data_IF_700778075770
#
_entry.id   IF_700778075770
#
_cell.length_a   1.000
_cell.length_b   1.000
_cell.length_c   1.000
_cell.angle_alpha   90.00
_cell.angle_beta   90.00
_cell.angle_gamma   90.00
#
_symmetry.space_group_name_H-M   'P 1'
#
loop_
_entity.id
_entity.type
_entity.pdbx_description
1 polymer ?
#
# COMPACT_ATOMS: atom_id res chain seq x y z
N UNK A 1 -41.69 -42.04 -9.86
CA UNK A 1 -42.09 -42.21 -8.51
C UNK A 1 -42.29 -40.71 -8.02
N UNK A 2 -43.19 -39.94 -7.89
CA UNK A 2 -44.24 -39.79 -7.08
C UNK A 2 -43.53 -39.64 -5.37
N UNK A 3 -43.66 -38.26 -5.34
CA UNK A 3 -45.08 -37.74 -4.18
C UNK A 3 -44.84 -35.91 -4.46
N UNK A 4 -46.36 -35.01 -4.44
CA UNK A 4 -46.34 -33.91 -4.33
C UNK A 4 -46.38 -33.54 -3.00
N UNK A 5 -46.71 -32.44 -2.40
CA UNK A 5 -47.64 -31.74 -1.35
C UNK A 5 -48.00 -30.21 -1.69
N UNK A 6 -49.32 -29.63 -1.97
CA UNK A 6 -49.57 -28.26 -2.24
C UNK A 6 -50.48 -28.19 -0.98
N UNK A 7 -50.33 -26.97 -0.52
CA UNK A 7 -51.27 -26.08 0.11
C UNK A 7 -51.07 -24.92 0.36
N UNK A 8 -52.14 -23.54 -0.54
CA UNK A 8 -53.12 -23.00 -0.51
C UNK A 8 -53.18 -22.18 0.66
N UNK A 9 -53.67 -20.56 0.00
CA UNK A 9 -53.97 -19.60 0.68
C UNK A 9 -53.88 -18.27 0.18
N UNK A 10 -55.36 -17.96 0.03
CA UNK A 10 -55.71 -16.32 -1.00
C UNK A 10 -56.46 -16.00 -0.63
N UNK A 11 -56.79 -14.23 -0.32
CA UNK A 11 -57.76 -13.43 -0.65
C UNK A 11 -58.26 -12.86 1.21
N UNK A 12 -58.25 -11.71 1.01
CA UNK A 12 -59.15 -10.89 1.13
C UNK A 12 -59.18 -9.65 1.69
N UNK A 13 -58.87 -8.69 1.97
CA UNK A 13 -60.16 -7.80 2.16
C UNK A 13 -59.17 -6.42 3.14
N UNK A 14 -58.99 -5.31 2.90
CA UNK A 14 -59.12 -3.60 3.27
C UNK A 14 -59.42 -3.58 4.88
N UNK A 15 -59.07 -2.18 5.25
CA UNK A 15 -59.96 -0.72 5.95
C UNK A 15 -59.27 -0.51 7.22
N UNK A 16 -58.06 0.78 6.63
CA UNK A 16 -58.45 2.47 7.35
C UNK A 16 -57.80 2.41 8.70
N UNK A 17 -56.72 3.33 9.22
CA UNK A 17 -56.79 4.25 9.83
C UNK A 17 -56.34 4.17 11.65
N UNK A 18 -55.34 4.52 11.46
CA UNK A 18 -54.65 5.20 13.16
C UNK A 18 -53.29 5.73 13.03
N UNK A 19 -53.54 7.09 13.05
CA UNK A 19 -52.58 7.76 13.38
C UNK A 19 -51.20 7.45 14.63
N UNK A 20 -50.08 7.76 14.23
CA UNK A 20 -49.04 8.90 15.11
C UNK A 20 -47.13 8.39 14.89
N UNK A 21 -46.87 8.64 14.81
CA UNK A 21 -45.94 10.01 14.63
C UNK A 21 -44.66 9.52 15.22
N UNK A 22 -43.53 10.16 14.98
CA UNK A 22 -41.98 10.40 15.32
C UNK A 22 -41.20 9.19 14.56
N UNK A 23 -39.90 9.69 13.90
CA UNK A 23 -38.63 9.93 13.57
C UNK A 23 -38.55 8.79 12.37
N UNK A 24 -38.21 9.21 11.07
CA UNK A 24 -37.63 8.81 10.25
C UNK A 24 -36.52 8.94 10.50
N UNK A 25 -35.75 7.86 11.25
CA UNK A 25 -34.62 7.40 11.69
C UNK A 25 -33.88 7.46 10.18
N UNK A 26 -33.21 8.50 9.82
CA UNK A 26 -32.33 8.99 8.43
C UNK A 26 -31.16 8.32 8.78
N UNK A 27 -31.20 6.29 8.35
CA UNK A 27 -29.93 6.03 8.59
C UNK A 27 -29.19 6.61 7.59
N UNK A 28 -28.31 7.46 7.90
CA UNK A 28 -27.29 8.13 6.69
C UNK A 28 -26.27 6.82 6.79
N UNK A 29 -26.28 6.11 5.53
CA UNK A 29 -25.20 4.93 5.85
C UNK A 29 -23.73 5.41 5.58
N UNK A 30 -23.60 6.85 5.66
CA UNK A 30 -22.25 6.99 5.21
C UNK A 30 -21.16 7.06 6.45
N UNK A 31 -21.61 6.88 7.79
CA UNK A 31 -20.90 6.43 9.00
C UNK A 31 -19.72 5.12 8.83
N UNK A 32 -19.98 4.26 8.20
CA UNK A 32 -19.18 2.94 8.32
C UNK A 32 -18.28 2.78 6.90
N UNK A 33 -18.48 3.69 6.11
CA UNK A 33 -16.48 3.26 5.32
C UNK A 33 -15.81 3.39 6.23
N UNK A 34 -15.29 2.11 6.73
CA UNK A 34 -14.09 1.90 7.63
C UNK A 34 -12.96 2.44 6.51
N UNK A 35 -12.43 3.71 6.35
CA UNK A 35 -10.87 3.67 6.20
C UNK A 35 -10.57 2.86 5.11
N UNK A 36 -10.64 3.07 4.27
CA UNK A 36 -10.81 2.49 3.16
C UNK A 36 -8.40 2.58 3.08
N UNK A 37 -7.48 1.88 2.93
CA UNK A 37 -6.06 1.99 2.47
C UNK A 37 -6.37 3.09 1.50
N UNK A 38 -5.25 4.11 2.18
CA UNK A 38 -5.11 4.93 0.90
C UNK A 38 -4.69 4.90 -0.16
N UNK A 39 -4.62 5.67 -1.55
CA UNK A 39 -4.10 5.11 -2.61
C UNK A 39 -2.44 4.20 -2.10
N UNK A 40 -2.19 3.03 -2.70
CA UNK A 40 -0.78 2.80 -2.62
C UNK A 40 -0.01 3.58 -3.44
N UNK A 41 1.48 3.28 -3.68
CA UNK A 41 2.65 4.22 -4.23
C UNK A 41 2.41 4.39 -6.00
N UNK A 42 2.17 2.99 -5.81
CA UNK A 42 1.84 2.74 -7.34
C UNK A 42 0.64 3.31 -8.17
N UNK A 43 -0.75 3.63 -7.36
CA UNK A 43 -1.92 3.86 -7.50
C UNK A 43 -1.82 5.63 -7.49
N UNK A 44 -1.14 6.21 -6.57
CA UNK A 44 -0.13 7.10 -6.90
C UNK A 44 0.06 7.74 -7.99
N UNK A 45 1.12 7.30 -8.67
CA UNK A 45 2.02 7.02 -9.46
C UNK A 45 1.18 6.76 -10.85
N UNK A 46 0.16 6.30 -10.83
CA UNK A 46 -0.65 5.93 -11.88
C UNK A 46 -1.50 7.15 -12.32
N UNK A 47 -1.95 8.30 -11.02
CA UNK A 47 -2.88 9.46 -11.46
C UNK A 47 -1.73 10.17 -11.63
N UNK A 48 -0.81 10.42 -11.07
CA UNK A 48 0.07 11.48 -11.93
C UNK A 48 1.25 11.39 -12.61
N UNK A 49 1.00 10.83 -13.65
CA UNK A 49 1.36 10.60 -14.93
C UNK A 49 3.05 11.61 -15.10
N UNK A 50 2.81 12.45 -15.16
CA UNK A 50 4.22 13.51 -15.26
C UNK A 50 5.45 13.24 -14.14
N UNK A 51 4.65 13.41 -12.86
CA UNK A 51 5.39 13.31 -11.72
C UNK A 51 5.76 12.23 -11.91
N UNK A 52 5.50 10.47 -12.50
CA UNK A 52 6.10 9.17 -12.43
C UNK A 52 6.94 9.56 -13.72
N UNK A 53 6.85 10.33 -14.41
CA UNK A 53 8.17 10.36 -15.76
C UNK A 53 9.21 10.97 -14.71
N UNK A 54 9.21 12.52 -14.29
CA UNK A 54 9.79 13.11 -13.81
C UNK A 54 10.70 11.98 -12.44
N UNK A 55 10.22 11.76 -11.58
CA UNK A 55 10.57 10.78 -10.43
C UNK A 55 11.55 9.49 -11.34
N UNK A 56 10.99 9.38 -12.03
CA UNK A 56 11.52 8.40 -13.40
C UNK A 56 12.77 8.37 -13.54
N UNK A 57 12.80 9.56 -14.05
CA UNK A 57 14.56 10.25 -14.54
C UNK A 57 14.98 10.94 -13.45
N UNK A 58 14.87 11.16 -12.78
CA UNK A 58 15.70 11.43 -11.40
C UNK A 58 16.82 10.16 -10.35
N UNK A 59 15.44 9.28 -10.47
CA UNK A 59 15.59 8.16 -9.83
C UNK A 59 15.81 6.85 -10.74
N UNK A 60 16.35 7.00 -11.92
CA UNK A 60 17.09 6.27 -13.23
C UNK A 60 18.23 5.39 -12.20
N UNK A 61 19.42 6.23 -12.09
CA UNK A 61 20.29 5.73 -11.34
C UNK A 61 20.14 4.76 -10.12
N UNK A 62 18.92 4.83 -9.71
CA UNK A 62 19.08 3.72 -8.19
C UNK A 62 17.88 3.08 -8.85
N UNK A 63 16.89 2.87 -9.59
CA UNK A 63 16.43 1.71 -10.08
C UNK A 63 17.02 0.38 -10.03
N UNK A 64 16.43 -0.45 -9.69
CA UNK A 64 16.81 -2.00 -10.04
C UNK A 64 16.84 -2.46 -11.48
N UNK A 65 17.78 -3.18 -12.26
CA UNK A 65 17.94 -3.58 -13.58
C UNK A 65 16.76 -3.88 -13.87
N UNK A 66 15.67 -3.57 -14.75
CA UNK A 66 14.74 -4.04 -15.38
C UNK A 66 13.96 -3.44 -15.09
N UNK A 67 13.24 -2.66 -13.56
CA UNK A 67 12.29 -2.50 -12.91
C UNK A 67 11.74 -1.26 -13.57
N UNK A 68 10.66 -0.87 -13.71
CA UNK A 68 10.01 0.46 -13.50
C UNK A 68 10.01 1.33 -12.06
N UNK A 69 9.72 2.80 -12.07
CA UNK A 69 9.26 2.40 -10.68
C UNK A 69 8.12 2.31 -10.34
N UNK A 70 6.84 2.03 -11.31
CA UNK A 70 6.04 1.47 -10.14
C UNK A 70 6.09 0.19 -9.85
N UNK A 71 7.03 -0.62 -11.17
CA UNK A 71 6.74 -2.10 -10.56
C UNK A 71 8.03 -2.15 -8.99
N UNK A 72 8.79 -1.08 -8.87
CA UNK A 72 9.35 -1.60 -7.64
C UNK A 72 8.45 -0.81 -6.72
N UNK A 73 7.51 0.19 -6.77
CA UNK A 73 6.81 0.76 -5.45
C UNK A 73 5.64 0.06 -5.32
N UNK A 74 4.89 -0.95 -6.14
CA UNK A 74 3.57 -1.51 -6.38
C UNK A 74 3.20 -1.98 -4.98
N UNK A 75 4.03 -2.53 -4.10
CA UNK A 75 4.01 -3.45 -2.49
C UNK A 75 4.19 -2.47 -1.89
N UNK A 76 4.86 -1.15 -1.64
CA UNK A 76 4.73 -0.44 -1.17
C UNK A 76 3.93 0.97 -0.78
N UNK A 77 2.97 1.18 1.27
CA UNK A 77 2.21 1.55 1.44
C UNK A 77 1.95 3.17 0.69
N UNK A 78 3.40 3.69 0.70
CA UNK A 78 3.79 4.77 0.73
C UNK A 78 4.82 5.49 -0.54
N UNK A 79 4.76 6.17 -1.09
CA UNK A 79 5.49 6.87 -2.51
C UNK A 79 6.81 6.81 -1.64
N UNK A 80 6.95 7.71 -0.33
CA UNK A 80 8.13 8.24 0.26
C UNK A 80 9.14 7.27 0.69
N UNK A 81 8.28 5.45 1.02
CA UNK A 81 8.91 4.81 1.90
C UNK A 81 10.09 4.25 0.58
N UNK A 82 9.04 4.21 -0.87
CA UNK A 82 9.58 3.31 -1.73
C UNK A 82 10.73 4.13 -2.21
N UNK A 83 11.00 5.51 -2.15
CA UNK A 83 11.84 6.57 -2.80
C UNK A 83 12.64 5.96 -1.86
N UNK A 84 12.85 5.84 -0.42
CA UNK A 84 13.60 6.08 0.35
C UNK A 84 13.92 4.79 0.48
N UNK A 85 13.49 3.86 0.53
CA UNK A 85 14.37 2.57 -0.07
C UNK A 85 15.06 2.19 -1.32
N UNK A 86 15.00 3.00 -2.04
CA UNK A 86 15.66 3.28 -3.52
C UNK A 86 17.01 3.52 -3.13
N UNK A 87 16.81 5.13 -2.61
CA UNK A 87 18.01 5.95 -2.18
C UNK A 87 18.97 4.60 -0.89
N UNK A 88 18.70 4.07 -0.31
CA UNK A 88 19.09 3.52 0.75
C UNK A 88 19.91 2.14 0.00
N UNK A 89 18.94 1.42 -0.69
CA UNK A 89 20.19 0.58 -1.64
C UNK A 89 20.94 1.15 -2.41
N UNK A 90 20.75 2.32 -3.07
CA UNK A 90 22.13 2.60 -3.62
C UNK A 90 22.96 2.97 -2.32
N UNK A 91 22.68 3.73 -1.58
CA UNK A 91 23.56 4.46 -0.50
C UNK A 91 24.73 3.55 0.17
N UNK A 92 23.98 2.18 0.79
CA UNK A 92 24.17 1.36 1.35
C UNK A 92 24.79 0.27 0.53
N UNK A 93 24.27 -0.25 -1.19
CA UNK A 93 25.10 -1.16 -1.78
C UNK A 93 24.47 -2.09 -1.01
N UNK A 94 22.75 -2.20 -0.78
CA UNK A 94 21.96 -3.12 -0.46
C UNK A 94 21.09 -3.76 -1.68
N UNK A 95 21.08 -4.81 -2.22
CA UNK A 95 20.24 -5.40 -2.70
C UNK A 95 18.64 -5.10 -2.54
N UNK A 96 17.85 -3.89 -3.02
CA UNK A 96 16.97 -3.74 -2.99
C UNK A 96 15.43 -4.49 -2.80
N UNK A 97 15.52 -5.69 -3.54
CA UNK A 97 14.53 -6.89 -3.43
C UNK A 97 15.12 -7.30 -1.67
N UNK A 98 16.12 -7.60 -1.15
CA UNK A 98 15.95 -7.55 0.33
C UNK A 98 15.22 -6.33 0.84
N UNK A 99 15.75 -5.71 0.67
CA UNK A 99 15.09 -4.41 1.24
C UNK A 99 13.26 -3.87 1.63
N UNK A 100 13.07 -4.76 0.14
CA UNK A 100 11.69 -4.82 -0.06
C UNK A 100 10.98 -5.27 0.51
N UNK A 101 11.54 -6.52 0.55
CA UNK A 101 10.93 -7.78 1.56
C UNK A 101 10.80 -7.08 3.03
N UNK A 102 11.57 -6.90 3.54
CA UNK A 102 11.57 -6.09 4.85
C UNK A 102 10.59 -5.54 5.36
N UNK A 103 10.34 -4.21 3.99
CA UNK A 103 9.71 -2.71 4.08
C UNK A 103 7.99 -3.33 4.32
N UNK A 104 7.96 -4.43 3.23
CA UNK A 104 6.55 -4.77 2.82
C UNK A 104 5.70 -6.00 3.58
N UNK A 105 6.69 -6.85 3.98
CA UNK A 105 6.41 -8.17 4.53
C UNK A 105 6.29 -9.47 3.03
N UNK A 106 6.00 -8.77 2.03
CA UNK A 106 5.70 -9.24 0.61
C UNK A 106 7.09 -10.18 0.30
N UNK A 107 7.01 -11.26 0.17
CA UNK A 107 8.44 -11.99 -0.67
C UNK A 107 8.77 -11.67 -2.10
N UNK A 108 9.56 -11.04 -2.31
CA UNK A 108 9.44 -10.48 -3.88
C UNK A 108 10.07 -11.76 -4.66
N UNK A 109 9.57 -11.48 -5.93
CA UNK A 109 9.79 -12.10 -6.98
C UNK A 109 10.98 -11.70 -7.53
N UNK A 110 12.34 -12.36 -7.19
CA UNK A 110 13.94 -11.84 -7.41
C UNK A 110 14.91 -12.44 -6.59
N UNK A 111 15.96 -11.82 -6.63
CA UNK A 111 16.96 -12.68 -5.78
C UNK A 111 16.93 -12.38 -4.60
N UNK A 112 16.35 -12.99 -3.89
CA UNK A 112 15.93 -13.19 -2.32
C UNK A 112 17.09 -14.15 -1.31
N UNK A 113 17.56 -15.13 -2.10
CA UNK A 113 18.19 -16.25 -1.71
C UNK A 113 19.45 -15.95 -0.48
N UNK A 114 20.00 -14.65 -0.67
CA UNK A 114 21.17 -14.08 0.21
C UNK A 114 20.21 -13.24 1.25
N UNK A 115 19.12 -12.77 0.82
CA UNK A 115 18.28 -12.45 2.05
C UNK A 115 17.69 -12.68 3.54
N UNK A 116 18.12 -12.74 4.62
CA UNK A 116 17.14 -13.13 6.20
C UNK A 116 15.53 -12.71 5.57
N UNK A 117 14.78 -13.26 5.70
CA UNK A 117 13.22 -13.32 5.90
C UNK A 117 13.20 -12.11 7.23
N UNK A 118 11.88 -11.50 7.01
CA UNK A 118 11.80 -10.55 8.26
C UNK A 118 11.34 -11.66 9.47
N UNK A 119 11.37 -10.78 10.49
CA UNK A 119 10.80 -11.71 11.59
C UNK A 119 9.64 -11.25 11.80
N UNK A 120 9.02 -12.31 12.04
CA UNK A 120 7.56 -13.07 12.49
C UNK A 120 6.78 -12.70 11.26
N UNK A 121 7.66 -12.27 10.32
CA UNK A 121 6.71 -12.18 8.53
C UNK A 121 5.66 -10.71 8.48
N UNK A 122 6.30 -9.96 9.28
CA UNK A 122 5.82 -8.45 9.71
C UNK A 122 6.67 -7.53 8.93
N UNK A 123 6.14 -6.47 8.53
CA UNK A 123 6.65 -5.19 8.06
C UNK A 123 7.67 -4.12 8.94
N UNK A 124 8.69 -4.51 8.25
CA UNK A 124 9.93 -3.66 9.69
C UNK A 124 9.94 -2.05 9.16
N UNK A 125 10.19 -1.04 10.06
CA UNK A 125 10.53 0.46 9.51
C UNK A 125 11.93 0.09 9.04
N UNK A 126 11.81 1.31 8.23
CA UNK A 126 13.45 1.56 6.77
C UNK A 126 14.55 1.27 8.04
N UNK A 127 14.52 2.08 9.67
CA UNK A 127 15.66 1.98 10.68
C UNK A 127 16.06 0.54 11.09
N UNK A 128 14.89 0.11 11.10
CA UNK A 128 15.45 -1.87 11.31
C UNK A 128 15.61 -2.51 10.29
N UNK A 129 15.22 -2.42 9.23
CA UNK A 129 15.30 -2.99 7.96
C UNK A 129 16.76 -3.02 7.86
N UNK A 130 17.69 -1.78 7.70
CA UNK A 130 18.72 -1.62 7.54
C UNK A 130 19.77 -2.03 8.13
N UNK A 131 19.55 -2.32 9.60
CA UNK A 131 20.03 -2.69 10.73
C UNK A 131 20.50 -3.94 10.63
N UNK A 132 19.45 -4.69 10.26
CA UNK A 132 19.29 -6.47 9.44
C UNK A 132 19.88 -6.71 8.19
N UNK A 133 19.91 -5.63 7.36
CA UNK A 133 20.74 -5.88 6.12
C UNK A 133 22.28 -5.69 6.10
N UNK A 134 22.38 -4.39 7.39
CA UNK A 134 23.82 -3.65 7.04
C UNK A 134 24.38 -3.14 8.33
N UNK A 135 24.08 -4.52 9.44
CA UNK A 135 24.39 -4.20 11.21
C UNK A 135 25.96 -2.79 10.97
N UNK A 136 26.58 -2.72 10.39
CA UNK A 136 27.87 -1.89 9.91
C UNK A 136 27.09 -0.01 9.98
N UNK A 137 26.17 -0.33 9.35
CA UNK A 137 25.28 1.34 8.95
C UNK A 137 25.19 1.62 9.95
N UNK A 138 24.99 3.60 9.94
CA UNK A 138 24.00 3.93 10.61
C UNK A 138 22.82 4.36 10.68
N UNK A 139 21.90 3.08 10.79
CA UNK A 139 20.56 2.77 10.25
C UNK A 139 19.93 4.02 10.39
N UNK A 140 19.98 5.36 11.52
CA UNK A 140 19.29 6.39 11.86
C UNK A 140 19.54 7.24 11.17
N UNK A 141 20.83 7.40 10.53
CA UNK A 141 21.21 8.90 9.94
C UNK A 141 20.87 8.41 8.73
N UNK A 142 21.15 7.37 7.58
CA UNK A 142 20.83 6.29 6.17
C UNK A 142 18.91 6.62 6.48
N UNK A 143 18.50 6.16 7.06
CA UNK A 143 17.14 6.29 7.03
C UNK A 143 16.60 7.78 6.92
N UNK A 144 16.55 8.44 7.82
CA UNK A 144 16.53 9.86 7.75
C UNK A 144 16.98 10.62 6.96
N UNK A 145 18.17 10.09 6.67
CA UNK A 145 18.80 10.93 4.95
C UNK A 145 17.73 10.61 4.06
N UNK A 146 17.58 9.21 3.70
CA UNK A 146 17.38 8.67 1.97
C UNK A 146 15.94 9.00 2.18
N UNK A 147 15.02 9.50 3.60
CA UNK A 147 13.66 10.15 4.06
C UNK A 147 13.65 11.35 3.79
N UNK A 148 14.44 11.97 3.61
CA UNK A 148 14.98 13.35 3.48
C UNK A 148 14.51 13.88 1.91
N UNK A 149 15.47 12.93 1.39
CA UNK A 149 15.77 12.84 -0.33
C UNK A 149 14.47 12.33 -1.73
N UNK A 150 13.80 11.50 -0.41
CA UNK A 150 12.65 10.81 -0.87
C UNK A 150 11.17 11.88 -1.12
N UNK A 151 11.18 13.10 -0.40
CA UNK A 151 10.06 14.25 0.21
C UNK A 151 10.85 15.04 -1.16
N UNK A 152 12.28 15.53 -1.65
CA UNK A 152 12.97 16.19 -1.99
C UNK A 152 12.83 16.38 -3.59
N UNK A 153 12.70 14.66 -3.62
CA UNK A 153 12.61 14.11 -5.10
C UNK A 153 10.82 14.33 -5.81
N UNK A 154 10.50 14.00 -4.78
CA UNK A 154 8.62 13.95 -5.01
C UNK A 154 7.79 15.23 -4.82
N UNK A 155 8.83 16.11 -4.32
CA UNK A 155 8.27 17.88 -4.18
C UNK A 155 8.62 18.17 -5.75
N UNK A 156 10.16 18.14 -5.87
CA UNK A 156 10.69 18.60 -7.44
C UNK A 156 9.81 18.01 -8.36
N UNK A 157 9.35 16.82 -8.38
CA UNK A 157 8.85 16.15 -9.20
C UNK A 157 7.35 16.70 -9.28
N UNK A 158 6.54 16.39 -8.31
CA UNK A 158 5.59 17.64 -8.40
C UNK A 158 4.87 18.99 -8.75
N UNK A 159 6.59 19.92 -8.40
CA UNK A 159 6.78 21.19 -9.16
C UNK A 159 6.68 20.88 -10.35
#
# INVERSE_FOLDING_TARGET
>A
MKNKWIVIGAVGISVLLGAAGAAGRSYNPMKWIKKSPGPTASEQLAVNKEEEKKLTLQLQALLPPRTTLKDACATFKSLDDCVAALHVSRNLKIKFNCLKWDLTAARPNGDVKSCEAPPRDRALTLNKAIRMLKPDADAKAEAKSAERRAREDIKDASS
#
